data_IF_778289009372
#
_entry.id   IF_778289009372
#
_cell.length_a   1.000
_cell.length_b   1.000
_cell.length_c   1.000
_cell.angle_alpha   90.00
_cell.angle_beta   90.00
_cell.angle_gamma   90.00
#
_symmetry.space_group_name_H-M   'P 1'
#
loop_
_entity.id
_entity.type
_entity.pdbx_description
1 polymer ?
#
# COMPACT_ATOMS: atom_id res chain seq x y z
N UNK A 1 14.29 12.74 -1.86
CA UNK A 1 16.04 12.20 -2.49
C UNK A 1 15.46 12.66 -3.90
N UNK A 2 16.31 13.48 -5.04
CA UNK A 2 16.13 13.87 -6.17
C UNK A 2 16.04 12.97 -6.88
N UNK A 3 16.33 12.31 -6.80
CA UNK A 3 17.07 10.26 -7.57
C UNK A 3 15.50 9.40 -7.95
N UNK A 4 14.73 9.52 -6.62
CA UNK A 4 13.55 8.40 -6.50
C UNK A 4 12.47 9.16 -7.47
N UNK A 5 12.26 10.62 -7.22
CA UNK A 5 11.21 11.36 -7.87
C UNK A 5 11.51 11.41 -9.49
N UNK A 6 12.70 12.37 -9.62
CA UNK A 6 13.20 12.85 -11.12
C UNK A 6 13.93 11.40 -11.71
N UNK A 7 15.14 10.99 -11.29
CA UNK A 7 16.31 9.96 -12.26
C UNK A 7 15.27 8.56 -11.96
N UNK A 8 15.36 8.40 -11.26
CA UNK A 8 14.65 6.69 -10.94
C UNK A 8 13.46 6.43 -12.18
N UNK A 9 12.27 7.49 -12.15
CA UNK A 9 11.22 7.66 -13.23
C UNK A 9 11.78 7.77 -14.61
N UNK A 10 12.53 8.42 -14.54
CA UNK A 10 13.57 8.72 -16.29
C UNK A 10 14.13 7.18 -16.33
N UNK A 11 14.90 6.54 -15.58
CA UNK A 11 15.35 5.48 -15.64
C UNK A 11 14.54 3.83 -15.86
N UNK A 12 13.74 4.17 -15.16
CA UNK A 12 12.75 3.02 -15.39
C UNK A 12 11.20 3.20 -16.15
N UNK A 13 11.55 4.22 -16.75
CA UNK A 13 10.11 4.77 -17.46
C UNK A 13 9.83 3.76 -18.71
N UNK A 14 8.94 3.23 -19.30
CA UNK A 14 8.54 2.41 -20.13
C UNK A 14 8.90 0.97 -19.96
N UNK A 15 9.73 0.52 -18.90
CA UNK A 15 10.35 -0.86 -18.93
C UNK A 15 9.49 -2.06 -19.03
N UNK A 16 8.23 -1.94 -18.77
CA UNK A 16 7.22 -2.80 -19.22
C UNK A 16 7.49 -3.32 -20.59
N UNK A 17 7.66 -2.60 -21.29
CA UNK A 17 7.81 -2.70 -23.05
C UNK A 17 9.07 -3.49 -23.51
N UNK A 18 10.76 -2.89 -22.56
CA UNK A 18 11.66 -3.20 -22.94
C UNK A 18 12.89 -4.12 -21.57
N UNK A 19 12.00 -4.18 -20.77
CA UNK A 19 12.87 -5.00 -19.81
C UNK A 19 12.51 -6.23 -19.70
N UNK A 20 14.03 -7.18 -19.87
CA UNK A 20 13.40 -9.16 -20.36
C UNK A 20 14.09 -9.49 -19.30
N UNK A 21 15.19 -8.65 -18.14
CA UNK A 21 15.90 -8.93 -16.93
C UNK A 21 17.33 -9.98 -17.26
N UNK A 22 17.83 -9.72 -18.95
CA UNK A 22 18.94 -10.12 -19.30
C UNK A 22 19.94 -9.82 -18.02
N UNK A 23 21.02 -10.82 -18.37
CA UNK A 23 22.35 -10.25 -17.21
C UNK A 23 23.10 -8.68 -18.31
N UNK A 24 22.95 -8.37 -19.12
CA UNK A 24 23.20 -7.49 -19.61
C UNK A 24 22.19 -6.33 -19.34
N UNK A 25 20.92 -6.27 -19.71
CA UNK A 25 20.11 -5.22 -18.97
C UNK A 25 20.30 -5.13 -17.35
N UNK A 26 20.62 -6.06 -16.93
CA UNK A 26 20.89 -5.85 -15.26
C UNK A 26 22.15 -4.83 -14.85
N UNK A 27 23.01 -5.22 -15.79
CA UNK A 27 24.78 -4.47 -15.82
C UNK A 27 24.60 -3.14 -16.42
N UNK A 28 23.73 -2.93 -17.09
CA UNK A 28 23.94 -1.98 -18.01
C UNK A 28 22.90 -0.75 -17.06
N UNK A 29 21.77 -1.36 -16.46
CA UNK A 29 20.91 -0.63 -15.36
C UNK A 29 21.76 -0.02 -14.09
N UNK A 30 22.48 -0.91 -13.78
CA UNK A 30 23.02 -1.13 -12.54
C UNK A 30 23.82 -0.07 -12.65
N UNK A 31 25.11 -0.12 -13.64
CA UNK A 31 26.18 1.01 -14.40
C UNK A 31 25.52 2.56 -14.06
N UNK A 32 24.25 2.36 -15.15
CA UNK A 32 23.75 3.77 -14.80
C UNK A 32 23.52 4.38 -13.82
N UNK A 33 22.98 3.77 -12.82
CA UNK A 33 22.06 3.95 -10.94
C UNK A 33 23.73 4.08 -10.71
N UNK A 34 24.77 3.32 -10.69
CA UNK A 34 26.06 3.64 -10.10
C UNK A 34 26.80 4.96 -9.88
N UNK A 35 26.66 5.79 -11.58
CA UNK A 35 26.88 6.77 -11.81
C UNK A 35 26.33 8.02 -10.53
N UNK A 36 25.13 7.58 -10.95
CA UNK A 36 24.43 8.55 -9.83
C UNK A 36 24.46 8.40 -8.66
N UNK A 37 24.77 7.26 -8.23
CA UNK A 37 24.70 7.18 -6.33
C UNK A 37 26.50 7.86 -6.32
N UNK A 38 27.34 7.84 -6.70
CA UNK A 38 28.65 8.24 -6.59
C UNK A 38 28.67 9.96 -6.73
N UNK A 39 27.69 10.03 -7.63
CA UNK A 39 27.37 11.52 -7.33
C UNK A 39 27.13 12.22 -6.24
N UNK A 40 25.63 11.83 -5.50
CA UNK A 40 25.11 11.88 -4.99
C UNK A 40 25.80 11.66 -3.36
N UNK A 41 26.35 10.54 -3.06
CA UNK A 41 27.15 9.73 -2.08
C UNK A 41 28.36 10.74 -1.83
N UNK A 42 28.98 11.09 -2.65
CA UNK A 42 30.64 11.49 -3.10
C UNK A 42 31.56 10.03 -2.94
N UNK A 43 30.88 9.14 -2.62
CA UNK A 43 31.62 7.77 -2.35
C UNK A 43 33.12 8.25 -3.84
N UNK A 44 33.91 7.21 -3.24
CA UNK A 44 35.19 7.11 -4.00
C UNK A 44 34.74 5.95 -5.40
N UNK A 45 35.24 6.26 -6.36
CA UNK A 45 34.60 5.51 -7.80
C UNK A 45 35.11 3.63 -7.35
N UNK A 46 35.57 3.70 -6.62
CA UNK A 46 36.26 1.92 -6.13
C UNK A 46 35.24 1.10 -5.19
N UNK A 47 34.35 2.21 -4.77
CA UNK A 47 33.19 1.52 -3.96
C UNK A 47 32.26 0.72 -4.52
N UNK A 48 31.71 -0.50 -4.27
CA UNK A 48 31.30 -1.30 -4.57
C UNK A 48 29.29 -0.55 -4.73
N UNK A 49 28.75 -1.21 -6.46
CA UNK A 49 27.28 -0.50 -6.39
C UNK A 49 26.51 -0.88 -5.63
N UNK A 50 26.52 -1.79 -4.73
CA UNK A 50 25.72 -2.64 -3.57
C UNK A 50 26.03 -1.97 -2.72
N UNK A 51 27.23 -1.11 -2.15
CA UNK A 51 27.30 -0.75 -1.05
C UNK A 51 26.94 0.89 -1.22
N UNK A 52 26.93 1.10 -2.33
CA UNK A 52 26.21 2.53 -2.90
C UNK A 52 24.61 2.28 -2.45
N UNK A 53 24.07 1.17 -3.00
CA UNK A 53 22.85 1.47 -2.91
C UNK A 53 22.44 1.03 -1.73
N UNK A 54 22.93 0.76 -0.32
CA UNK A 54 22.51 0.28 1.05
C UNK A 54 23.04 1.35 1.41
N UNK A 55 23.95 2.48 1.48
CA UNK A 55 24.25 3.92 1.97
C UNK A 55 23.68 5.04 1.60
N UNK A 56 23.34 5.06 0.88
CA UNK A 56 21.93 6.18 0.15
C UNK A 56 20.43 5.33 0.16
N UNK A 57 20.41 4.17 0.72
CA UNK A 57 18.71 4.15 0.86
C UNK A 57 18.03 3.77 -0.42
N UNK A 58 18.86 3.21 -1.72
CA UNK A 58 18.29 3.29 -2.62
C UNK A 58 18.16 1.73 -3.60
N UNK A 59 17.24 1.24 -3.47
CA UNK A 59 17.15 0.08 -4.13
C UNK A 59 17.62 -0.53 -5.12
N UNK A 60 17.93 -1.59 -5.87
CA UNK A 60 18.75 -1.84 -7.24
C UNK A 60 17.83 -1.48 -8.03
N UNK A 61 18.52 -0.80 -9.38
CA UNK A 61 17.19 -0.23 -10.32
C UNK A 61 16.79 -1.64 -11.04
N UNK A 62 17.61 -2.70 -11.17
CA UNK A 62 17.17 -3.53 -11.78
C UNK A 62 15.67 -4.46 -11.23
N UNK A 63 15.50 -4.14 -10.01
CA UNK A 63 14.42 -4.93 -9.32
C UNK A 63 13.18 -3.86 -9.18
N UNK A 64 13.55 -2.56 -9.09
CA UNK A 64 12.50 -1.50 -9.65
C UNK A 64 12.00 -1.62 -11.09
N UNK A 65 12.98 -2.12 -12.05
CA UNK A 65 12.51 -2.24 -13.37
C UNK A 65 11.55 -3.53 -13.57
N UNK A 66 12.12 -4.66 -12.82
CA UNK A 66 11.15 -5.98 -12.56
C UNK A 66 10.11 -5.82 -12.18
N UNK A 67 9.68 -4.80 -11.14
CA UNK A 67 8.47 -4.73 -10.82
C UNK A 67 7.57 -3.65 -11.27
N UNK A 68 8.32 -2.88 -11.98
CA UNK A 68 7.42 -1.46 -12.60
C UNK A 68 7.23 -2.89 -13.69
N UNK A 69 7.89 -3.47 -14.25
CA UNK A 69 7.25 -4.73 -15.50
C UNK A 69 6.01 -5.65 -14.79
N UNK A 70 6.22 -6.33 -13.75
CA UNK A 70 5.06 -7.26 -12.94
C UNK A 70 3.98 -6.38 -12.74
N UNK A 71 3.85 -4.84 -11.86
CA UNK A 71 2.91 -4.25 -11.95
C UNK A 71 1.77 -3.76 -13.50
N UNK A 72 3.14 -3.99 -14.20
CA UNK A 72 2.02 -3.13 -15.68
C UNK A 72 1.17 -4.31 -16.27
N UNK A 73 1.98 -5.56 -15.96
CA UNK A 73 1.09 -6.70 -16.92
C UNK A 73 -0.25 -7.45 -15.63
N UNK A 74 -0.13 -7.05 -14.61
CA UNK A 74 -0.87 -7.00 -13.19
C UNK A 74 -2.28 -6.27 -13.90
N UNK A 75 -1.50 -5.31 -14.31
CA UNK A 75 -2.45 -3.86 -14.52
C UNK A 75 -3.42 -3.99 -15.88
N UNK A 76 -3.04 -5.20 -16.84
CA UNK A 76 -2.96 -4.98 -18.12
C UNK A 76 -3.55 -6.94 -18.76
N UNK A 77 -3.64 -7.61 -17.37
CA UNK A 77 -4.06 -8.84 -17.37
C UNK A 77 -3.27 -9.76 -18.24
N UNK A 78 -1.69 -9.59 -18.31
CA UNK A 78 -1.52 -10.41 -19.24
C UNK A 78 -1.27 -11.95 -18.70
N UNK A 79 -1.46 -13.06 -18.69
CA UNK A 79 -1.58 -14.55 -18.58
C UNK A 79 -0.04 -14.18 -17.93
N UNK A 80 -0.53 -15.19 -16.84
CA UNK A 80 0.92 -15.48 -15.33
C UNK A 80 1.90 -14.78 -14.87
N UNK A 81 1.10 -13.27 -14.10
CA UNK A 81 1.92 -12.30 -13.91
C UNK A 81 3.32 -12.56 -12.61
N UNK A 82 4.26 -12.03 -12.97
CA UNK A 82 5.77 -12.54 -12.29
C UNK A 82 5.97 -11.58 -11.65
N UNK A 83 6.85 -11.87 -10.28
CA UNK A 83 7.67 -11.17 -9.72
C UNK A 83 8.97 -11.67 -9.26
N UNK A 84 9.90 -11.55 -9.54
CA UNK A 84 11.17 -12.67 -8.43
C UNK A 84 10.75 -14.18 -8.89
N UNK A 85 9.95 -14.31 -9.31
CA UNK A 85 9.77 -15.81 -10.08
C UNK A 85 8.74 -16.25 -8.83
N UNK A 86 7.95 -15.25 -8.29
CA UNK A 86 6.89 -15.59 -7.12
C UNK A 86 5.22 -15.19 -8.76
N UNK A 87 4.38 -16.02 -8.22
CA UNK A 87 3.41 -15.58 -9.30
C UNK A 87 2.78 -15.36 -8.61
N UNK A 88 1.66 -14.21 -9.56
CA UNK A 88 1.16 -12.80 -8.85
C UNK A 88 -0.62 -13.39 -9.40
N UNK A 89 -1.15 -13.75 -8.17
CA UNK A 89 -2.59 -13.66 -8.62
C UNK A 89 -3.60 -12.49 -9.42
N UNK A 90 -3.24 -12.59 -10.53
CA UNK A 90 -4.02 -11.38 -10.88
C UNK A 90 -5.24 -11.30 -10.98
N UNK A 91 -6.27 -12.18 -11.14
CA UNK A 91 -7.90 -12.51 -11.30
C UNK A 91 -8.04 -11.81 -9.75
N UNK A 92 -7.51 -12.46 -8.97
CA UNK A 92 -7.73 -11.53 -7.72
C UNK A 92 -7.98 -10.43 -7.42
N UNK A 93 -7.40 -9.10 -8.29
CA UNK A 93 -6.84 -7.99 -8.26
C UNK A 93 -8.26 -7.17 -8.26
N UNK A 94 -8.74 -6.24 -7.86
CA UNK A 94 -9.82 -5.19 -7.76
C UNK A 94 -9.54 -4.40 -8.67
N UNK A 95 -10.99 -4.23 -9.77
CA UNK A 95 -10.65 -3.45 -11.10
C UNK A 95 -12.01 -2.55 -11.49
N UNK A 96 -11.80 -1.25 -11.18
CA UNK A 96 -12.52 -0.73 -11.91
C UNK A 96 -13.02 -0.92 -13.05
N UNK A 97 -14.91 -1.46 -13.08
CA UNK A 97 -15.31 -1.48 -14.15
C UNK A 97 -16.43 -0.05 -14.23
N UNK A 98 -15.61 0.99 -15.75
CA UNK A 98 -16.17 2.03 -15.60
C UNK A 98 -17.52 2.26 -16.04
N UNK A 99 -18.99 2.21 -15.63
CA UNK A 99 -20.14 2.38 -15.96
C UNK A 99 -20.28 3.73 -16.37
N UNK A 100 -21.15 4.01 -17.85
CA UNK A 100 -21.51 5.21 -17.80
C UNK A 100 -22.75 5.68 -17.13
N UNK A 101 -22.40 6.90 -17.00
CA UNK A 101 -23.72 7.48 -16.09
C UNK A 101 -23.58 8.79 -16.22
N UNK A 102 -24.88 9.52 -16.60
CA UNK A 102 -25.15 10.74 -17.29
C UNK A 102 -25.09 11.82 -16.04
N UNK A 103 -24.20 13.20 -16.28
CA UNK A 103 -23.77 13.77 -14.68
C UNK A 103 -25.04 14.46 -14.49
N UNK A 104 -26.05 15.13 -14.86
CA UNK A 104 -27.69 14.92 -14.61
C UNK A 104 -28.02 14.26 -13.34
N UNK A 105 -27.65 12.60 -13.61
CA UNK A 105 -28.18 11.89 -12.92
C UNK A 105 -27.38 10.85 -11.70
N UNK A 106 -26.35 11.73 -11.12
CA UNK A 106 -25.95 11.81 -10.08
C UNK A 106 -26.12 12.83 -9.06
N UNK A 107 -26.77 11.83 -8.09
CA UNK A 107 -26.89 12.95 -6.88
C UNK A 107 -25.56 12.93 -5.99
N UNK A 108 -25.24 14.37 -5.54
CA UNK A 108 -24.05 14.44 -4.39
C UNK A 108 -24.12 13.64 -3.55
N UNK A 109 -23.63 13.17 -2.23
CA UNK A 109 -23.87 12.12 -1.51
C UNK A 109 -23.37 13.63 -0.78
N UNK A 110 -24.28 13.73 0.17
CA UNK A 110 -23.90 14.79 1.34
C UNK A 110 -24.13 13.51 2.46
N UNK A 111 -22.85 14.57 4.03
CA UNK A 111 -23.19 14.11 4.81
C UNK A 111 -22.74 15.21 6.25
N UNK A 112 -22.85 15.00 7.25
CA UNK A 112 -22.68 16.43 8.18
C UNK A 112 -21.91 15.65 9.80
N UNK A 113 -22.05 16.34 10.48
CA UNK A 113 -21.40 15.89 11.87
C UNK A 113 -22.15 16.06 13.07
N UNK A 114 -23.92 15.76 12.44
CA UNK A 114 -24.84 16.03 13.58
C UNK A 114 -25.34 14.66 14.05
N UNK A 115 -25.83 14.90 15.24
CA UNK A 115 -26.35 13.94 16.09
C UNK A 115 -27.72 13.94 16.46
N UNK A 116 -28.29 14.06 15.31
CA UNK A 116 -30.04 13.82 15.32
C UNK A 116 -30.69 12.90 16.51
N UNK A 117 -31.75 12.98 16.83
CA UNK A 117 -32.46 11.88 17.67
C UNK A 117 -33.14 11.50 16.38
N UNK A 118 -32.99 9.56 16.31
CA UNK A 118 -33.41 9.02 14.88
C UNK A 118 -34.60 7.83 15.63
N UNK A 119 -35.27 7.27 15.10
CA UNK A 119 -36.20 6.22 15.16
C UNK A 119 -35.57 5.04 14.21
N UNK A 120 -34.45 4.95 13.63
CA UNK A 120 -34.02 4.56 13.21
C UNK A 120 -32.60 4.99 12.82
N UNK A 121 -31.58 3.99 13.69
CA UNK A 121 -30.05 4.61 13.72
C UNK A 121 -29.20 2.98 12.99
N UNK A 122 -28.44 3.53 12.26
CA UNK A 122 -26.86 2.23 11.73
C UNK A 122 -26.02 2.94 12.06
N UNK A 123 -25.01 1.84 12.95
CA UNK A 123 -23.74 2.27 12.85
C UNK A 123 -23.01 1.15 12.05
N UNK A 124 -21.84 1.66 11.47
CA UNK A 124 -20.95 0.86 10.71
C UNK A 124 -19.70 0.99 10.81
N UNK A 125 -18.67 0.02 10.88
CA UNK A 125 -17.42 -0.19 11.18
C UNK A 125 -16.75 -1.30 10.53
N UNK A 126 -15.58 -1.19 10.22
CA UNK A 126 -14.65 -1.90 9.35
C UNK A 126 -13.40 -1.99 10.23
N UNK A 127 -12.91 -3.56 10.71
CA UNK A 127 -11.80 -3.54 11.21
C UNK A 127 -10.77 -4.34 10.50
N UNK A 128 -9.71 -4.25 10.70
CA UNK A 128 -8.49 -5.26 10.50
C UNK A 128 -7.57 -5.24 11.35
N UNK A 129 -7.48 -6.71 12.34
CA UNK A 129 -6.98 -7.13 13.47
C UNK A 129 -5.93 -8.44 13.06
N UNK A 130 -4.46 -8.39 12.80
CA UNK A 130 -3.79 -9.61 13.19
C UNK A 130 -4.01 -9.83 11.34
N UNK A 131 -3.87 -8.94 10.25
CA UNK A 131 -4.05 -9.24 9.06
C UNK A 131 -5.66 -9.70 8.78
N UNK A 132 -6.52 -10.26 9.04
CA UNK A 132 -7.70 -10.91 9.31
C UNK A 132 -8.58 -9.33 9.15
N UNK A 133 -9.50 -9.78 8.32
CA UNK A 133 -10.68 -8.24 8.16
C UNK A 133 -11.94 -8.85 8.28
N UNK A 134 -12.68 -7.86 8.59
CA UNK A 134 -13.88 -7.88 9.57
C UNK A 134 -15.29 -6.29 8.96
N UNK A 135 -15.95 -6.41 8.64
CA UNK A 135 -16.76 -5.71 8.92
C UNK A 135 -18.07 -5.60 9.52
N UNK A 136 -18.76 -5.00 9.95
CA UNK A 136 -20.32 -4.91 10.84
C UNK A 136 -20.93 -3.39 10.59
N UNK A 137 -22.33 -4.09 11.10
CA UNK A 137 -23.17 -2.82 11.31
C UNK A 137 -24.05 -3.29 12.42
N UNK A 138 -24.27 -2.24 12.98
CA UNK A 138 -25.46 -2.32 14.20
C UNK A 138 -26.88 -1.40 14.20
N UNK A 139 -27.87 -2.08 14.03
CA UNK A 139 -29.16 -1.68 14.05
C UNK A 139 -29.14 -0.93 15.53
N UNK A 140 -30.13 0.20 15.47
CA UNK A 140 -30.77 0.59 16.73
C UNK A 140 -32.45 1.06 16.10
N UNK A 141 -32.90 0.55 16.74
CA UNK A 141 -34.64 0.71 15.92
C UNK A 141 -35.80 0.15 17.16
N UNK A 142 -36.57 0.60 17.48
CA UNK A 142 -37.41 0.24 18.77
C UNK A 142 -38.20 -1.06 18.31
N UNK A 143 -38.25 -1.21 17.21
CA UNK A 143 -38.69 -2.92 16.86
C UNK A 143 -37.87 -4.01 16.69
N UNK A 144 -36.47 -3.59 16.32
CA UNK A 144 -35.78 -4.45 15.69
C UNK A 144 -34.14 -3.81 16.01
N UNK A 145 -33.77 -4.65 17.12
CA UNK A 145 -31.80 -4.10 17.50
C UNK A 145 -31.29 -5.21 17.05
N UNK A 146 -30.44 -5.42 16.43
CA UNK A 146 -29.00 -6.73 16.48
C UNK A 146 -27.92 -6.38 15.30
N UNK A 147 -26.97 -6.95 15.47
CA UNK A 147 -25.20 -6.81 15.19
C UNK A 147 -25.55 -7.48 14.04
N UNK A 148 -24.77 -7.38 13.03
CA UNK A 148 -24.76 -8.04 11.40
C UNK A 148 -23.31 -8.00 11.37
N UNK A 149 -22.00 -9.05 10.95
CA UNK A 149 -20.70 -9.11 11.28
C UNK A 149 -20.72 -9.99 10.11
N UNK A 150 -19.52 -9.66 9.15
CA UNK A 150 -19.22 -10.33 7.83
C UNK A 150 -18.26 -10.41 7.71
N UNK A 151 -17.20 -11.44 7.79
CA UNK A 151 -15.86 -11.88 7.76
C UNK A 151 -15.40 -11.74 6.13
N UNK A 152 -14.45 -10.57 6.13
CA UNK A 152 -13.86 -10.65 4.18
C UNK A 152 -12.35 -11.27 4.48
N UNK A 153 -12.27 -11.39 2.65
CA UNK A 153 -10.23 -12.19 2.72
C UNK A 153 -9.70 -10.86 3.59
N UNK A 154 -8.93 -11.72 3.98
CA UNK A 154 -7.26 -11.20 4.60
C UNK A 154 -6.66 -10.36 4.38
N UNK A 155 -6.27 -10.28 2.51
CA UNK A 155 -6.06 -9.12 1.62
C UNK A 155 -7.03 -8.11 1.76
N UNK A 156 -8.16 -7.67 1.94
CA UNK A 156 -8.76 -6.56 2.08
C UNK A 156 -8.42 -6.03 2.81
N UNK A 157 -8.25 -4.56 2.59
CA UNK A 157 -8.22 -3.12 3.23
C UNK A 157 -8.88 -2.82 4.76
N UNK A 158 -8.71 -2.17 4.75
CA UNK A 158 -9.79 -1.36 6.13
C UNK A 158 -10.56 -0.49 5.60
N UNK A 159 -10.34 0.43 4.33
CA UNK A 159 -11.36 0.93 3.67
C UNK A 159 -12.37 -0.08 2.45
N UNK A 160 -12.25 -1.00 2.55
CA UNK A 160 -13.17 -1.98 1.94
C UNK A 160 -14.15 -2.35 2.86
N UNK A 161 -13.44 -2.72 4.13
CA UNK A 161 -14.39 -3.78 4.89
C UNK A 161 -15.34 -2.17 5.80
N UNK A 162 -14.80 -0.85 5.80
CA UNK A 162 -16.11 0.34 5.86
C UNK A 162 -16.87 0.24 4.48
N UNK A 163 -16.33 0.37 3.57
CA UNK A 163 -17.33 0.34 2.56
C UNK A 163 -17.97 -0.60 2.63
N UNK A 164 -18.17 -2.21 2.63
CA UNK A 164 -18.63 -3.18 2.95
C UNK A 164 -19.78 -2.92 4.01
N UNK A 165 -19.23 -2.84 5.39
CA UNK A 165 -19.91 -2.21 6.11
C UNK A 165 -21.08 -1.29 5.82
N UNK A 166 -21.23 0.07 5.16
CA UNK A 166 -22.12 0.86 4.86
C UNK A 166 -22.73 0.05 3.54
N UNK A 167 -22.13 -0.50 2.69
CA UNK A 167 -23.10 -1.59 1.63
C UNK A 167 -24.40 -2.17 2.29
N UNK A 168 -23.40 -3.11 3.10
CA UNK A 168 -24.76 -4.41 4.02
C UNK A 168 -25.59 -3.71 4.89
N UNK A 169 -25.14 -2.29 5.41
CA UNK A 169 -26.32 -1.74 6.26
C UNK A 169 -27.45 -1.25 5.31
N UNK A 170 -27.09 -0.90 3.76
CA UNK A 170 -28.30 0.05 3.28
C UNK A 170 -28.44 -1.20 2.16
N UNK A 171 -28.18 -2.30 2.15
CA UNK A 171 -29.11 -3.63 1.54
C UNK A 171 -30.06 -3.75 2.93
N UNK A 172 -29.36 -3.99 3.61
CA UNK A 172 -30.52 -4.33 5.20
C UNK A 172 -31.73 -3.67 5.13
N UNK A 173 -31.53 -2.21 5.06
CA UNK A 173 -32.42 -1.02 5.44
C UNK A 173 -33.44 -1.24 4.00
N UNK A 174 -32.74 -1.49 2.57
CA UNK A 174 -33.87 -1.61 1.82
C UNK A 174 -34.75 -2.68 1.89
N UNK A 175 -34.10 -3.94 2.45
CA UNK A 175 -34.62 -4.81 2.64
C UNK A 175 -35.73 -5.08 3.76
N UNK A 176 -35.77 -4.55 4.63
CA UNK A 176 -36.61 -4.40 6.00
C UNK A 176 -37.27 -3.03 6.22
N UNK A 177 -36.38 -1.71 6.06
CA UNK A 177 -36.84 -0.46 6.17
C UNK A 177 -37.11 0.26 5.07
N UNK A 178 -37.83 -0.57 3.69
CA UNK A 178 -37.64 0.41 2.44
C UNK A 178 -38.04 1.93 2.83
N UNK A 179 -39.37 2.25 3.47
CA UNK A 179 -40.02 3.51 3.73
C UNK A 179 -39.13 4.13 4.96
N UNK A 180 -38.59 3.86 5.58
CA UNK A 180 -38.27 4.56 6.65
C UNK A 180 -37.34 5.31 6.50
N UNK A 181 -37.01 6.62 7.07
CA UNK A 181 -35.70 7.49 7.44
C UNK A 181 -35.26 7.12 8.36
N UNK A 182 -33.95 6.77 7.77
CA UNK A 182 -32.49 6.22 8.37
C UNK A 182 -31.07 7.25 8.69
N UNK A 183 -31.07 7.31 9.75
CA UNK A 183 -29.74 7.91 10.49
C UNK A 183 -28.30 7.08 10.19
N UNK A 184 -27.86 7.01 9.17
CA UNK A 184 -26.58 6.25 9.08
C UNK A 184 -25.05 6.69 9.81
N UNK A 185 -24.33 6.20 10.61
CA UNK A 185 -23.22 6.60 11.00
C UNK A 185 -21.87 5.85 11.06
N UNK A 186 -20.98 6.77 10.54
CA UNK A 186 -19.55 5.86 10.33
C UNK A 186 -18.59 7.12 10.91
N UNK A 187 -17.80 6.47 11.37
CA UNK A 187 -16.18 7.12 11.87
C UNK A 187 -15.42 7.34 10.84
N UNK A 188 -15.72 6.48 9.59
CA UNK A 188 -15.02 6.56 8.73
C UNK A 188 -14.82 7.73 7.32
N UNK A 189 -14.00 8.74 7.65
CA UNK A 189 -14.72 9.86 7.00
C UNK A 189 -13.64 9.50 5.70
N UNK A 190 -12.88 8.20 5.44
CA UNK A 190 -12.27 8.21 4.36
C UNK A 190 -12.92 7.67 3.13
N UNK A 191 -14.44 6.74 3.82
CA UNK A 191 -15.94 5.98 2.79
C UNK A 191 -16.39 7.32 2.60
N UNK A 192 -16.98 8.12 3.43
CA UNK A 192 -17.77 9.60 3.19
C UNK A 192 -17.16 10.56 2.28
N UNK A 193 -15.94 10.93 2.36
CA UNK A 193 -14.81 11.76 1.31
C UNK A 193 -14.76 10.91 0.12
N UNK A 194 -14.57 9.54 -0.18
CA UNK A 194 -14.95 8.88 -1.57
C UNK A 194 -16.48 9.13 -1.98
N UNK A 195 -17.24 8.63 -0.85
CA UNK A 195 -18.94 8.60 -1.87
C UNK A 195 -19.34 10.09 -2.37
N UNK A 196 -18.95 11.29 -1.75
CA UNK A 196 -18.73 12.56 -2.21
C UNK A 196 -18.19 13.08 -3.26
N UNK A 197 -17.06 11.92 -3.60
CA UNK A 197 -16.52 12.60 -5.04
C UNK A 197 -17.70 12.14 -6.25
N UNK A 198 -17.91 13.60 -7.28
CA UNK A 198 -18.67 12.70 -8.32
C UNK A 198 -18.51 12.30 -9.48
N UNK A 199 -17.00 11.37 -9.53
CA UNK A 199 -16.96 10.50 -10.39
C UNK A 199 -16.17 9.76 -9.80
N UNK A 200 -16.34 8.57 -8.49
CA UNK A 200 -15.37 7.70 -7.80
C UNK A 200 -15.04 6.90 -8.95
N UNK A 201 -13.83 6.20 -8.97
CA UNK A 201 -13.09 5.37 -9.92
C UNK A 201 -13.33 3.90 -8.78
N UNK A 202 -14.21 3.42 -8.50
CA UNK A 202 -14.20 2.27 -7.03
C UNK A 202 -15.65 1.76 -7.09
N UNK A 203 -15.87 0.62 -7.68
CA UNK A 203 -17.11 -0.03 -7.57
C UNK A 203 -17.97 -0.39 -6.15
N UNK A 204 -17.31 -0.57 -5.38
CA UNK A 204 -17.56 -0.30 -4.07
C UNK A 204 -18.87 0.99 -3.45
N UNK A 205 -18.13 1.85 -4.25
CA UNK A 205 -18.43 3.53 -4.15
C UNK A 205 -19.83 3.46 -5.08
N UNK A 206 -19.31 3.33 -6.62
CA UNK A 206 -20.57 3.30 -7.85
C UNK A 206 -21.68 2.42 -6.56
N UNK A 207 -21.25 1.14 -5.93
CA UNK A 207 -22.30 0.13 -5.60
C UNK A 207 -23.49 0.70 -4.48
N UNK A 208 -22.79 1.50 -3.81
CA UNK A 208 -23.13 2.16 -2.44
C UNK A 208 -24.25 3.49 -2.62
N UNK A 209 -23.75 4.18 -3.93
CA UNK A 209 -24.29 5.28 -4.40
C UNK A 209 -25.37 5.26 -5.08
N UNK A 210 -25.48 3.74 -5.72
CA UNK A 210 -26.91 3.37 -6.12
C UNK A 210 -27.62 2.65 -5.18
N UNK A 211 -27.31 2.49 -3.98
CA UNK A 211 -28.11 2.06 -2.88
C UNK A 211 -28.61 3.12 -1.98
N UNK A 212 -27.89 4.74 -2.18
CA UNK A 212 -28.93 5.62 -1.28
C UNK A 212 -30.02 6.47 -2.05
N UNK A 213 -30.70 6.52 -1.41
CA UNK A 213 -31.97 7.19 -1.57
C UNK A 213 -32.38 8.43 -0.82
N UNK A 214 -33.48 9.64 -1.29
CA UNK A 214 -34.03 10.29 0.16
C UNK A 214 -34.11 9.89 1.07
N UNK A 215 -33.84 9.07 1.95
CA UNK A 215 -35.09 8.51 3.33
C UNK A 215 -33.46 8.34 3.92
N UNK A 216 -31.85 8.56 3.40
CA UNK A 216 -31.17 7.83 4.03
C UNK A 216 -30.15 9.49 4.19
N UNK A 217 -29.60 9.64 5.68
CA UNK A 217 -29.00 10.65 6.24
C UNK A 217 -27.69 9.86 6.66
N UNK A 218 -26.63 10.52 6.16
CA UNK A 218 -25.29 9.86 6.59
C UNK A 218 -24.59 11.12 7.42
N UNK A 219 -23.84 10.47 8.42
CA UNK A 219 -23.27 11.16 9.25
C UNK A 219 -21.83 10.89 9.84
N UNK A 220 -20.60 11.76 9.76
CA UNK A 220 -20.07 11.48 10.58
C UNK A 220 -19.35 11.18 11.96
N UNK A 221 -19.31 10.35 12.59
CA UNK A 221 -19.37 10.30 14.06
C UNK A 221 -17.41 10.23 14.31
N UNK A 222 -17.26 10.31 15.57
CA UNK A 222 -15.35 10.37 16.06
C UNK A 222 -15.59 9.26 16.49
N UNK A 223 -14.55 8.37 16.25
CA UNK A 223 -13.85 7.52 16.80
C UNK A 223 -13.85 7.32 18.03
N UNK A 224 -13.92 6.09 18.82
CA UNK A 224 -13.49 6.33 20.12
C UNK A 224 -14.01 7.02 21.35
N UNK A 225 -15.04 7.76 21.26
CA UNK A 225 -15.31 8.73 22.01
C UNK A 225 -16.33 8.29 23.63
N UNK A 226 -16.65 7.08 23.33
CA UNK A 226 -18.12 6.82 23.89
C UNK A 226 -19.41 6.77 23.23
N UNK A 227 -19.32 6.99 21.59
CA UNK A 227 -20.78 6.94 20.89
C UNK A 227 -21.00 5.21 20.69
N UNK A 228 -22.02 4.90 22.13
CA UNK A 228 -22.60 3.37 22.30
C UNK A 228 -22.82 3.00 20.65
N UNK A 229 -23.54 3.37 20.04
CA UNK A 229 -23.81 2.75 18.65
C UNK A 229 -22.63 2.69 17.98
N UNK A 230 -21.12 3.03 17.67
CA UNK A 230 -20.09 3.09 17.39
C UNK A 230 -19.09 1.86 17.58
N UNK A 231 -19.00 2.15 19.21
CA UNK A 231 -18.63 1.28 20.14
C UNK A 231 -19.10 -0.30 20.05
N UNK A 232 -20.50 -0.73 19.65
CA UNK A 232 -21.19 -1.91 19.49
C UNK A 232 -20.89 -2.52 17.73
N UNK A 233 -20.89 -1.25 17.23
CA UNK A 233 -20.40 -1.38 15.26
C UNK A 233 -18.46 -1.83 15.44
N UNK A 234 -18.10 -1.49 16.23
CA UNK A 234 -16.41 -1.29 16.14
C UNK A 234 -16.03 -2.92 16.88
N UNK A 235 -17.01 -3.17 17.87
CA UNK A 235 -16.83 -4.47 18.28
C UNK A 235 -17.44 -5.62 18.13
N UNK A 236 -18.26 -5.14 17.22
CA UNK A 236 -18.85 -6.73 16.03
C UNK A 236 -17.70 -6.38 14.78
N UNK A 237 -17.43 -5.63 14.61
CA UNK A 237 -16.40 -5.55 13.26
C UNK A 237 -14.79 -6.41 13.69
N UNK A 238 -14.54 -6.02 15.09
CA UNK A 238 -13.52 -6.92 15.25
C UNK A 238 -13.60 -8.38 15.51
N UNK A 239 -15.24 -8.52 15.95
CA UNK A 239 -15.94 -10.13 16.08
C UNK A 239 -15.92 -10.92 15.04
N UNK A 240 -16.09 -9.80 13.90
CA UNK A 240 -15.91 -10.71 12.18
C UNK A 240 -15.09 -10.94 11.99
N UNK A 241 -14.14 -10.23 12.14
CA UNK A 241 -12.39 -10.56 11.76
C UNK A 241 -12.04 -11.71 12.01
N UNK A 242 -12.17 -11.83 13.53
CA UNK A 242 -12.28 -13.45 14.19
C UNK A 242 -12.32 -14.61 13.36
N UNK A 243 -13.68 -14.72 13.19
CA UNK A 243 -14.74 -15.81 12.58
C UNK A 243 -13.73 -16.70 11.58
N UNK A 244 -14.02 -17.70 11.52
CA UNK A 244 -13.07 -18.48 10.75
C UNK A 244 -13.80 -18.76 9.35
N UNK A 245 -14.89 -18.71 8.51
CA UNK A 245 -15.36 -18.69 7.55
C UNK A 245 -15.28 -17.30 6.95
N UNK A 246 -14.71 -16.73 5.59
CA UNK A 246 -15.21 -15.59 4.64
C UNK A 246 -16.46 -15.35 3.84
N UNK A 247 -17.49 -14.30 4.70
CA UNK A 247 -18.29 -13.99 4.11
C UNK A 247 -18.66 -13.23 2.89
N UNK A 248 -17.71 -12.88 2.62
CA UNK A 248 -17.48 -11.58 1.61
C UNK A 248 -16.64 -11.44 0.89
N UNK A 249 -16.34 -12.28 -0.44
CA UNK A 249 -15.16 -12.08 -0.86
C UNK A 249 -14.84 -10.70 -2.29
N UNK A 250 -13.65 -10.20 -2.08
CA UNK A 250 -13.53 -8.67 -2.86
C UNK A 250 -12.52 -8.74 -3.26
N UNK A 251 -11.73 -8.24 -4.27
CA UNK A 251 -10.84 -8.08 -4.87
C UNK A 251 -9.79 -7.37 -4.13
N UNK A 252 -8.72 -7.73 -4.46
CA UNK A 252 -7.16 -7.36 -3.85
C UNK A 252 -6.85 -6.08 -4.26
N UNK A 253 -7.04 -4.86 -3.45
CA UNK A 253 -6.62 -3.41 -3.28
C UNK A 253 -5.20 -3.19 -3.99
N UNK A 254 -5.12 -2.05 -5.35
CA UNK A 254 -4.41 -1.74 -5.87
C UNK A 254 -3.40 -1.65 -4.90
N UNK A 255 -3.14 -1.07 -3.90
CA UNK A 255 -2.43 -0.20 -2.47
C UNK A 255 -2.21 -1.95 -1.92
N UNK A 256 -2.64 -2.68 -1.64
CA UNK A 256 -2.14 -3.88 -1.08
C UNK A 256 -1.37 -4.65 -1.78
N UNK A 257 -1.75 -4.71 -3.13
CA UNK A 257 -0.65 -5.56 -3.91
C UNK A 257 0.57 -4.38 -3.96
N UNK A 258 0.14 -3.54 -4.68
CA UNK A 258 1.72 -2.92 -4.48
C UNK A 258 2.46 -2.68 -3.12
N UNK A 259 1.96 -2.95 -1.71
CA UNK A 259 3.12 -2.98 -0.54
C UNK A 259 3.25 -4.40 -0.71
N UNK A 260 2.55 -5.46 -1.42
CA UNK A 260 2.92 -6.68 -1.16
C UNK A 260 4.11 -7.34 -2.38
N UNK A 261 3.99 -6.68 -3.46
CA UNK A 261 5.33 -6.41 -4.11
C UNK A 261 6.40 -5.61 -3.60
N UNK A 262 6.05 -4.65 -3.06
CA UNK A 262 7.51 -3.71 -2.40
C UNK A 262 8.21 -4.52 -1.07
N UNK A 263 7.24 -5.20 -0.50
CA UNK A 263 8.01 -6.25 0.47
C UNK A 263 8.82 -7.39 -0.33
N UNK A 264 8.45 -7.76 -1.57
CA UNK A 264 9.22 -8.74 -2.21
C UNK A 264 10.40 -8.39 -2.81
N UNK A 265 10.20 -7.25 -3.12
CA UNK A 265 11.49 -6.49 -3.69
C UNK A 265 12.39 -6.15 -2.52
N UNK A 266 12.01 -5.81 -1.43
CA UNK A 266 12.71 -5.47 -0.27
C UNK A 266 13.70 -6.57 0.45
N UNK A 267 12.71 -7.75 0.22
CA UNK A 267 13.70 -9.01 0.47
C UNK A 267 14.67 -9.56 -0.25
N UNK A 268 14.27 -9.29 -1.27
CA UNK A 268 15.42 -9.89 -2.72
C UNK A 268 16.63 -9.20 -2.45
N UNK A 269 16.10 -7.74 -1.95
CA UNK A 269 17.41 -6.66 -1.79
C UNK A 269 18.07 -6.90 -0.72
N UNK A 270 17.63 -7.13 0.64
CA UNK A 270 17.99 -8.11 1.69
C UNK A 270 18.95 -9.19 1.53
N UNK A 271 18.71 -10.16 0.74
CA UNK A 271 19.04 -11.28 0.14
C UNK A 271 20.27 -11.35 -0.62
N UNK A 272 20.42 -10.87 -1.67
CA UNK A 272 21.55 -10.14 -1.88
C UNK A 272 22.17 -9.09 -1.53
N UNK A 273 22.00 -8.50 -0.65
CA UNK A 273 22.79 -8.14 0.59
C UNK A 273 23.47 -8.58 1.55
N UNK A 274 22.71 -9.80 2.14
CA UNK A 274 23.26 -11.06 2.99
C UNK A 274 24.54 -12.01 2.13
N UNK A 275 24.26 -11.95 1.07
CA UNK A 275 25.31 -13.05 0.21
C UNK A 275 26.62 -12.56 0.33
N UNK A 276 27.48 -13.36 1.01
CA UNK A 276 28.81 -13.40 1.48
C UNK A 276 29.57 -12.70 0.36
N UNK A 277 29.59 -13.62 -0.75
CA UNK A 277 30.37 -13.48 -1.85
C UNK A 277 30.10 -11.82 -2.40
N UNK A 278 28.93 -10.97 -2.10
CA UNK A 278 28.55 -9.95 -2.34
C UNK A 278 29.87 -8.68 -2.32
N UNK A 279 29.93 -7.70 -3.21
CA UNK A 279 31.18 -6.50 -2.53
C UNK A 279 30.75 -5.86 -1.75
N UNK A 280 31.56 -5.14 -0.83
CA UNK A 280 30.85 -4.19 0.04
C UNK A 280 31.03 -4.65 1.44
N UNK A 281 31.50 -6.29 1.96
CA UNK A 281 31.31 -6.17 3.15
C UNK A 281 31.71 -6.03 4.66
N UNK A 282 32.28 -4.60 4.44
CA UNK A 282 32.86 -3.57 5.16
C UNK A 282 31.94 -2.90 5.45
N UNK A 283 30.82 -2.16 4.66
CA UNK A 283 29.33 -2.02 4.73
C UNK A 283 28.56 -2.76 5.08
N UNK A 284 28.60 -3.91 5.01
CA UNK A 284 27.58 -4.90 5.32
C UNK A 284 27.88 -4.94 7.23
N UNK A 285 28.91 -5.51 7.69
CA UNK A 285 29.27 -5.07 8.92
C UNK A 285 28.82 -3.96 9.79
N UNK A 286 28.45 -2.76 9.06
CA UNK A 286 27.87 -1.64 9.80
C UNK A 286 26.84 -1.49 9.55
N UNK A 287 25.74 -1.63 7.97
CA UNK A 287 24.68 -1.84 7.80
C UNK A 287 24.55 -3.20 7.40
N UNK A 288 23.44 -4.02 8.58
CA UNK A 288 23.20 -5.55 7.79
C UNK A 288 21.89 -5.47 7.62
N UNK A 289 21.09 -4.27 7.64
CA UNK A 289 19.59 -3.97 7.01
C UNK A 289 19.91 -3.25 5.58
N UNK A 290 19.17 -3.66 4.86
CA UNK A 290 18.90 -2.22 4.02
C UNK A 290 17.52 -1.72 4.36
N UNK A 291 17.76 -0.07 3.84
CA UNK A 291 16.69 0.27 4.72
C UNK A 291 16.40 1.63 3.72
N UNK A 292 15.39 2.69 3.10
CA UNK A 292 14.79 3.03 2.47
C UNK A 292 14.92 4.81 2.95
N UNK A 293 14.97 4.69 4.25
CA UNK A 293 15.48 5.96 4.88
C UNK A 293 16.63 5.89 5.01
N UNK A 294 17.59 4.90 4.59
CA UNK A 294 19.07 5.65 4.48
C UNK A 294 18.99 6.93 3.67
N UNK A 295 20.14 7.98 4.12
CA UNK A 295 20.55 8.63 3.24
C UNK A 295 22.00 9.11 3.76
N UNK A 296 22.74 8.58 3.53
CA UNK A 296 24.39 9.44 3.12
C UNK A 296 25.06 9.70 2.09
N UNK A 297 25.06 11.49 2.34
CA UNK A 297 24.98 11.90 1.18
C UNK A 297 26.83 13.24 1.18
N UNK A 298 27.05 12.73 2.74
CA UNK A 298 28.14 13.61 3.24
C UNK A 298 29.48 12.90 2.43
N UNK A 299 30.28 13.10 1.49
CA UNK A 299 32.03 12.46 1.30
C UNK A 299 32.74 11.76 2.29
N UNK A 300 33.10 12.55 3.79
CA UNK A 300 34.00 11.91 4.43
C UNK A 300 32.74 10.93 5.11
N UNK A 301 31.82 10.48 5.57
CA UNK A 301 30.96 9.60 5.95
C UNK A 301 30.83 8.46 4.62
N UNK A 302 30.63 8.84 3.84
CA UNK A 302 30.73 7.79 3.03
C UNK A 302 32.15 7.15 2.52
N UNK A 303 33.04 8.03 2.90
CA UNK A 303 34.66 6.97 2.96
C UNK A 303 34.70 6.45 4.57
N UNK A 304 34.14 6.72 5.51
CA UNK A 304 34.05 5.89 6.78
C UNK A 304 33.12 4.43 6.35
N UNK A 305 31.74 4.87 6.11
CA UNK A 305 31.23 3.73 6.08
C UNK A 305 31.09 2.61 4.61
N UNK A 306 32.11 2.99 3.83
CA UNK A 306 32.65 2.06 2.89
C UNK A 306 34.02 1.65 3.07
N UNK A 307 34.87 2.34 3.70
CA UNK A 307 36.48 1.84 3.85
C UNK A 307 37.04 1.47 2.77
N UNK A 308 36.34 3.04 1.84
CA UNK A 308 37.22 3.65 0.64
C UNK A 308 37.37 5.11 0.75
N UNK A 309 38.71 5.45 1.14
CA UNK A 309 39.03 6.64 1.47
C UNK A 309 40.22 6.95 1.69
N UNK A 310 40.52 8.62 2.23
CA UNK A 310 42.02 8.75 2.49
C UNK A 310 42.68 8.01 3.66
N UNK A 311 42.23 6.53 3.86
CA UNK A 311 42.45 5.92 4.84
C UNK A 311 43.61 4.77 4.83
N UNK A 312 44.96 4.95 6.02
CA UNK A 312 46.00 3.84 5.72
C UNK A 312 45.89 3.08 4.90
N UNK A 313 44.37 1.96 5.29
CA UNK A 313 44.97 0.59 4.79
C UNK A 313 44.01 0.99 3.24
N UNK A 314 43.43 1.83 2.96
CA UNK A 314 43.07 1.98 1.72
C UNK A 314 44.20 2.53 0.50
N UNK A 315 44.68 3.44 1.08
CA UNK A 315 46.19 3.84 0.83
C UNK A 315 46.78 2.85 0.34
N UNK A 316 47.33 1.84 0.87
CA UNK A 316 48.28 0.95 0.89
C UNK A 316 47.59 0.06 -0.45
N UNK A 317 46.38 0.01 -0.12
CA UNK A 317 45.84 -1.10 -1.60
C UNK A 317 46.08 -0.51 -3.17
N UNK A 318 46.29 0.85 -2.93
CA UNK A 318 46.81 1.15 -4.19
C UNK A 318 48.49 1.51 -4.05
N UNK A 319 49.34 0.91 -3.40
CA UNK A 319 50.53 1.33 -2.97
C UNK A 319 51.40 2.53 -2.92
N UNK A 320 49.99 3.54 -2.24
CA UNK A 320 50.67 5.08 -1.81
C UNK A 320 50.99 5.26 -0.73
N UNK A 321 50.64 4.65 0.58
CA UNK A 321 51.19 4.37 1.57
C UNK A 321 51.72 2.95 1.99
N UNK A 322 52.73 2.92 3.05
CA UNK A 322 53.26 1.70 3.28
C UNK A 322 52.80 1.03 4.20
N UNK A 323 52.10 2.00 5.45
CA UNK A 323 51.87 1.24 6.55
C UNK A 323 49.92 1.11 6.49
N UNK A 324 49.71 0.25 7.05
CA UNK A 324 48.05 -0.42 7.06
C UNK A 324 47.76 0.07 8.61
N UNK A 325 48.17 0.95 9.13
CA UNK A 325 47.82 1.39 10.67
C UNK A 325 46.17 1.44 9.86
N UNK A 326 45.43 0.99 11.06
CA UNK A 326 43.78 1.47 11.81
C UNK A 326 43.73 2.80 12.51
#
# INVERSE_FOLDING_TARGET
MLYKRALERIIVYAAPAWWAGTANQRQKINSLQRQVLLAVTGAFRTTSTAALQVISGIEPADLVCEMEAALYQLKHTRPDPHFLGVHLESNQVERYLPSWAHPSTKHLVHWDQDSPDFDLGIFTDGSKLNGQVGAAFSVFDPQHSGDFQFRLDDHCSVFQAELTAIKQALLWKQQNRPHANCHLFTDSMSSLKALQKFAPKNNLVEDINSLLDGTISLHWVKAHIGVTGNEVADKAAKAASDRPSVDIHLGIPDRSLKTSIRHLLLREWQDRWKDDNAKGRFTFNIFPEVKTNRCIDNPQLSQVVTNHGLCPYYLKKFNLRECNCR
#
